data_IF_204206119246
#
_entry.id   IF_204206119246
#
_cell.length_a   1.000
_cell.length_b   1.000
_cell.length_c   1.000
_cell.angle_alpha   90.00
_cell.angle_beta   90.00
_cell.angle_gamma   90.00
#
_symmetry.space_group_name_H-M   'P 1'
#
loop_
_entity.id
_entity.type
_entity.pdbx_description
1 polymer ?
#
# COMPACT_ATOMS: atom_id res chain seq x y z
N UNK A 1 -12.56 30.23 -44.85
CA UNK A 1 -12.67 30.76 -43.54
C UNK A 1 -13.42 29.75 -42.66
N UNK A 2 -12.90 29.31 -41.64
CA UNK A 2 -13.27 28.42 -40.80
C UNK A 2 -14.27 29.30 -39.89
N UNK A 3 -15.43 28.31 -39.62
CA UNK A 3 -16.09 28.44 -38.19
C UNK A 3 -15.66 27.27 -37.36
N UNK A 4 -15.37 28.57 -35.78
CA UNK A 4 -14.51 27.18 -34.83
C UNK A 4 -15.69 27.63 -33.64
N UNK A 5 -16.35 26.02 -32.98
CA UNK A 5 -17.45 26.18 -32.21
C UNK A 5 -16.67 25.73 -30.64
N UNK A 6 -16.56 26.35 -29.40
CA UNK A 6 -16.30 25.63 -28.32
C UNK A 6 -17.79 25.65 -27.63
N UNK A 7 -18.52 24.39 -27.77
CA UNK A 7 -19.90 24.84 -26.86
C UNK A 7 -19.98 23.94 -25.42
N UNK A 8 -19.41 25.13 -24.86
CA UNK A 8 -18.60 24.42 -23.56
C UNK A 8 -19.56 25.19 -22.33
N UNK A 9 -19.43 24.90 -21.22
CA UNK A 9 -20.12 25.88 -19.56
C UNK A 9 -19.37 25.52 -18.83
N UNK A 10 -19.42 26.71 -17.96
CA UNK A 10 -18.75 27.37 -16.62
C UNK A 10 -19.21 27.62 -15.81
N UNK A 11 -19.98 26.86 -14.75
CA UNK A 11 -20.99 27.36 -13.56
C UNK A 11 -20.55 26.91 -12.39
N UNK A 12 -21.60 27.48 -11.29
CA UNK A 12 -21.14 27.14 -10.21
C UNK A 12 -21.90 25.09 -10.02
N UNK A 13 -21.24 24.42 -9.18
CA UNK A 13 -21.83 22.80 -9.62
C UNK A 13 -21.42 21.71 -8.62
N UNK A 14 -20.99 20.76 -8.47
CA UNK A 14 -20.35 20.16 -7.60
C UNK A 14 -18.76 19.57 -8.10
N UNK A 15 -18.38 18.82 -7.45
CA UNK A 15 -17.08 18.21 -7.56
C UNK A 15 -17.59 16.57 -7.32
N UNK A 16 -17.28 15.93 -8.25
CA UNK A 16 -17.24 14.10 -7.86
C UNK A 16 -16.55 13.37 -7.94
N UNK A 17 -16.47 12.99 -6.53
CA UNK A 17 -15.63 11.32 -6.39
C UNK A 17 -16.62 10.48 -5.39
N UNK A 18 -15.93 9.47 -6.12
CA UNK A 18 -16.34 8.01 -5.25
C UNK A 18 -15.29 7.29 -3.88
N UNK A 19 -15.87 6.57 -3.40
CA UNK A 19 -15.10 5.65 -2.43
C UNK A 19 -15.72 4.05 -2.08
N UNK A 20 -15.16 3.45 -2.26
CA UNK A 20 -15.47 1.99 -2.40
C UNK A 20 -14.86 1.91 -0.77
N UNK A 21 -15.90 0.88 -0.06
CA UNK A 21 -15.00 0.46 1.43
C UNK A 21 -14.90 -0.91 1.23
N UNK A 22 -13.61 -1.20 1.45
CA UNK A 22 -13.64 -2.84 2.23
C UNK A 22 -13.67 -3.24 3.24
N UNK A 23 -14.60 -3.56 4.42
CA UNK A 23 -14.85 -3.56 5.71
C UNK A 23 -13.63 -4.57 5.78
N UNK A 24 -12.67 -4.18 7.46
CA UNK A 24 -11.87 -4.94 7.85
C UNK A 24 -11.96 -5.62 9.01
N UNK A 25 -11.31 -6.73 9.56
CA UNK A 25 -11.49 -6.62 11.24
C UNK A 25 -10.80 -6.01 11.90
N UNK A 26 -9.87 -4.69 12.06
CA UNK A 26 -9.48 -4.01 13.24
C UNK A 26 -10.35 -2.74 12.64
N UNK A 27 -9.96 -1.51 13.59
CA UNK A 27 -10.55 -0.55 13.91
C UNK A 27 -9.46 0.88 12.82
N UNK A 28 -8.41 0.19 12.32
CA UNK A 28 -7.42 0.49 11.24
C UNK A 28 -7.52 0.66 9.70
N UNK A 29 -7.36 1.60 8.99
CA UNK A 29 -7.48 1.66 7.54
C UNK A 29 -6.15 1.91 6.86
N UNK A 30 -6.70 1.54 5.31
CA UNK A 30 -5.23 2.20 4.64
C UNK A 30 -6.40 2.38 3.11
N UNK A 31 -5.51 2.72 2.17
CA UNK A 31 -6.15 3.56 1.30
C UNK A 31 -5.58 3.34 0.28
N UNK A 32 -6.15 2.90 -0.94
CA UNK A 32 -5.76 3.34 -2.51
C UNK A 32 -6.12 4.27 -3.11
N UNK A 33 -5.76 5.34 -3.89
CA UNK A 33 -6.12 6.51 -4.52
C UNK A 33 -5.84 6.51 -5.62
N UNK A 34 -6.89 6.83 -6.52
CA UNK A 34 -6.64 7.15 -8.36
C UNK A 34 -7.35 8.02 -9.25
N UNK A 35 -6.64 8.85 -9.77
CA UNK A 35 -7.30 10.09 -10.38
C UNK A 35 -8.18 9.69 -11.44
N UNK A 36 -9.41 10.25 -11.71
CA UNK A 36 -10.13 10.21 -12.86
C UNK A 36 -10.72 11.44 -13.54
N UNK A 37 -9.57 12.31 -13.54
CA UNK A 37 -10.11 13.42 -14.02
C UNK A 37 -9.33 13.66 -15.89
N UNK A 38 -8.67 12.76 -16.46
CA UNK A 38 -8.57 12.77 -17.89
C UNK A 38 -9.53 12.15 -18.62
N UNK A 39 -9.41 12.82 -19.73
CA UNK A 39 -10.85 12.00 -20.61
C UNK A 39 -9.97 11.07 -21.61
N UNK A 40 -9.87 11.19 -22.52
CA UNK A 40 -9.98 10.16 -23.64
C UNK A 40 -8.40 9.58 -23.39
N UNK A 41 -7.86 8.92 -22.65
CA UNK A 41 -6.29 8.30 -22.31
C UNK A 41 -6.30 7.18 -21.56
N UNK A 42 -5.70 6.03 -22.07
CA UNK A 42 -5.74 5.30 -21.40
C UNK A 42 -4.49 4.46 -20.48
N UNK A 43 -3.39 4.98 -20.66
CA UNK A 43 -2.18 5.11 -19.53
C UNK A 43 -2.54 5.89 -18.15
N UNK A 44 -2.73 6.81 -18.84
CA UNK A 44 -3.12 8.38 -17.73
C UNK A 44 -4.50 8.62 -17.90
N UNK A 45 -5.21 7.74 -17.29
CA UNK A 45 -5.63 6.73 -15.96
C UNK A 45 -6.35 5.97 -16.21
N UNK A 46 -6.78 5.78 -17.23
CA UNK A 46 -7.80 4.73 -17.19
C UNK A 46 -7.46 3.05 -16.65
N UNK A 47 -6.15 2.76 -16.79
CA UNK A 47 -5.33 1.71 -16.42
C UNK A 47 -5.29 1.85 -14.95
N UNK A 48 -5.24 2.83 -14.32
CA UNK A 48 -5.49 2.88 -12.33
C UNK A 48 -6.74 2.80 -12.16
N UNK A 49 -7.67 3.38 -12.51
CA UNK A 49 -9.03 3.37 -12.67
C UNK A 49 -9.41 1.60 -12.40
N UNK A 50 -9.23 1.45 -13.82
CA UNK A 50 -9.22 -0.65 -13.82
C UNK A 50 -8.93 -1.11 -12.54
N UNK A 51 -7.61 -0.89 -12.40
CA UNK A 51 -6.36 -1.98 -11.33
C UNK A 51 -7.69 -1.58 -10.40
N UNK A 52 -8.17 -0.01 -10.02
CA UNK A 52 -8.48 -0.24 -8.29
C UNK A 52 -9.42 -1.04 -8.28
N UNK A 53 -10.48 -0.55 -9.31
CA UNK A 53 -11.91 -1.03 -9.06
C UNK A 53 -11.66 -2.79 -8.81
N UNK A 54 -10.74 -3.51 -10.04
CA UNK A 54 -10.21 -4.90 -9.97
C UNK A 54 -10.15 -5.56 -8.86
N UNK A 55 -9.27 -4.75 -7.92
CA UNK A 55 -8.92 -4.66 -6.42
C UNK A 55 -9.27 -4.79 -5.62
N UNK A 56 -10.61 -3.89 -5.75
CA UNK A 56 -11.51 -3.71 -4.63
C UNK A 56 -12.55 -4.67 -4.92
N UNK A 57 -12.80 -5.12 -5.94
CA UNK A 57 -14.19 -6.56 -6.15
C UNK A 57 -13.13 -8.34 -5.80
N UNK A 58 -12.00 -7.95 -5.62
CA UNK A 58 -10.89 -9.32 -5.52
C UNK A 58 -11.00 -9.54 -4.09
N UNK A 59 -10.52 -8.02 -3.25
CA UNK A 59 -10.75 -7.83 -1.96
C UNK A 59 -11.94 -8.23 -0.70
N UNK A 60 -12.74 -7.84 -1.33
CA UNK A 60 -14.40 -7.68 -0.86
C UNK A 60 -14.34 -9.33 -0.90
N UNK A 61 -14.26 -10.27 -1.30
CA UNK A 61 -14.10 -11.75 -1.56
C UNK A 61 -13.22 -12.41 -0.17
N UNK A 62 -12.43 -11.61 0.21
CA UNK A 62 -11.10 -11.83 1.29
C UNK A 62 -11.92 -11.12 2.59
N UNK A 63 -11.18 -11.51 4.09
CA UNK A 63 -11.53 -10.94 4.89
C UNK A 63 -10.02 -10.08 5.75
N UNK A 64 -10.02 -8.66 4.59
CA UNK A 64 -8.42 -7.85 5.42
C UNK A 64 -8.50 -7.61 6.74
N UNK A 65 -7.08 -7.59 7.30
CA UNK A 65 -7.33 -7.07 9.35
C UNK A 65 -7.82 -5.55 8.77
N UNK A 66 -7.05 -4.55 7.47
CA UNK A 66 -7.38 -2.68 7.45
C UNK A 66 -8.32 -3.05 6.86
N UNK A 67 -9.35 -1.70 7.00
CA UNK A 67 -10.73 -1.19 6.61
C UNK A 67 -9.66 -0.61 4.67
N UNK A 68 -10.19 -1.38 3.93
CA UNK A 68 -9.62 -0.53 2.74
C UNK A 68 -10.59 0.38 2.17
N UNK A 69 -9.64 1.68 1.85
CA UNK A 69 -10.82 2.60 1.21
C UNK A 69 -10.14 3.18 -0.56
N UNK A 70 -10.94 2.63 -1.42
CA UNK A 70 -10.24 2.80 -2.73
C UNK A 70 -11.20 4.12 -3.31
N UNK A 71 -10.64 5.29 -3.38
CA UNK A 71 -11.21 6.26 -3.67
C UNK A 71 -11.11 6.58 -5.26
N UNK A 72 -11.77 7.11 -5.41
CA UNK A 72 -11.68 7.78 -7.26
C UNK A 72 -12.31 8.99 -7.03
N UNK A 73 -11.11 9.98 -7.34
CA UNK A 73 -11.51 11.79 -7.57
C UNK A 73 -10.54 12.31 -8.01
N UNK A 74 -10.53 13.50 -9.19
CA UNK A 74 -9.76 14.22 -9.70
C UNK A 74 -8.63 14.50 -8.77
N UNK A 75 -7.32 14.88 -9.76
CA UNK A 75 -5.83 14.47 -9.45
C UNK A 75 -6.06 16.06 -8.79
N UNK A 76 -5.35 16.19 -7.48
CA UNK A 76 -5.15 16.95 -6.86
C UNK A 76 -6.32 17.98 -5.89
N UNK A 77 -7.59 18.09 -6.51
CA UNK A 77 -8.77 18.64 -5.98
C UNK A 77 -9.25 17.85 -5.20
N UNK A 78 -9.20 16.58 -6.00
CA UNK A 78 -9.77 15.23 -5.25
C UNK A 78 -9.24 14.64 -4.00
N UNK A 79 -7.93 14.63 -3.82
CA UNK A 79 -7.44 13.96 -2.68
C UNK A 79 -7.45 14.97 -1.57
N UNK A 80 -7.65 16.78 -1.72
CA UNK A 80 -7.69 17.31 -1.15
C UNK A 80 -9.30 17.42 -0.12
N UNK A 81 -10.24 17.41 -0.98
CA UNK A 81 -11.42 17.27 -1.18
C UNK A 81 -11.58 16.39 -0.27
N UNK A 82 -11.31 14.76 -0.12
CA UNK A 82 -10.96 13.91 0.98
C UNK A 82 -10.77 13.97 1.92
N UNK A 83 -9.39 14.38 2.03
CA UNK A 83 -8.65 14.49 2.92
C UNK A 83 -8.97 15.72 3.78
N UNK A 84 -9.66 17.10 3.22
CA UNK A 84 -10.46 17.86 4.22
C UNK A 84 -11.50 17.25 4.83
N UNK A 85 -12.47 16.15 4.33
CA UNK A 85 -13.77 15.53 4.57
C UNK A 85 -13.67 14.47 5.84
N UNK A 86 -11.89 13.88 6.14
CA UNK A 86 -11.65 12.73 6.36
C UNK A 86 -10.73 12.88 7.81
N UNK A 87 -9.96 13.63 8.48
CA UNK A 87 -8.99 14.30 9.31
C UNK A 87 -9.36 13.27 10.15
N UNK A 88 -10.61 13.21 10.81
CA UNK A 88 -10.70 12.19 11.78
C UNK A 88 -10.20 10.79 11.70
N UNK A 89 -10.15 10.35 10.39
CA UNK A 89 -9.81 8.69 9.78
C UNK A 89 -8.13 8.93 10.12
N UNK A 90 -7.67 9.92 9.28
CA UNK A 90 -6.50 9.92 9.03
C UNK A 90 -5.38 9.39 10.18
N UNK A 91 -5.62 9.52 12.08
CA UNK A 91 -4.51 8.89 12.79
C UNK A 91 -4.63 7.59 12.71
N UNK A 92 -5.59 6.62 11.85
CA UNK A 92 -5.77 5.32 12.03
C UNK A 92 -5.39 4.71 9.97
N UNK A 93 -4.68 5.43 9.54
CA UNK A 93 -4.42 5.26 8.29
C UNK A 93 -2.77 4.84 8.71
N UNK A 94 -2.98 3.60 7.82
CA UNK A 94 -1.56 2.67 8.43
C UNK A 94 -0.72 2.44 7.34
N UNK A 95 -1.20 2.86 6.07
CA UNK A 95 -0.47 2.68 4.73
C UNK A 95 -1.78 3.03 3.32
N UNK A 96 -0.75 3.30 2.68
CA UNK A 96 -1.72 3.41 1.41
C UNK A 96 -0.89 3.93 0.23
N UNK A 97 -1.41 3.47 -1.27
CA UNK A 97 -1.13 3.98 -2.36
C UNK A 97 -1.84 4.67 -3.67
N UNK A 98 -0.96 5.81 -3.98
CA UNK A 98 -1.70 6.32 -5.18
C UNK A 98 -1.23 5.14 -6.33
N UNK A 99 -1.75 5.00 -7.17
CA UNK A 99 -1.93 4.10 -8.00
C UNK A 99 -2.74 4.78 -9.29
N UNK A 100 -1.40 4.57 -11.10
CA UNK A 100 -1.77 4.90 -12.11
C UNK A 100 -0.76 4.63 -13.58
N UNK A 101 -0.47 5.09 -14.25
CA UNK A 101 -0.03 4.56 -15.33
C UNK A 101 0.64 3.31 -15.15
N UNK A 102 -0.15 2.42 -15.18
CA UNK A 102 0.15 0.62 -15.24
C UNK A 102 0.21 -0.10 -16.43
N UNK A 103 0.15 0.70 -17.56
CA UNK A 103 -0.36 -0.15 -18.40
C UNK A 103 0.63 -0.33 -19.58
N UNK A 104 1.84 0.22 -19.63
CA UNK A 104 2.99 0.33 -20.50
C UNK A 104 4.09 -0.43 -20.59
N UNK A 105 5.21 -0.64 -21.45
CA UNK A 105 5.91 -1.90 -21.61
C UNK A 105 6.85 -1.20 -20.28
N UNK A 106 7.26 0.32 -19.74
CA UNK A 106 8.36 0.24 -19.00
C UNK A 106 8.51 -0.48 -17.56
N UNK A 107 9.34 -0.16 -16.72
CA UNK A 107 9.54 -0.87 -15.55
C UNK A 107 8.64 -0.42 -13.89
N UNK A 108 8.16 -1.37 -13.43
CA UNK A 108 7.15 -0.92 -12.19
C UNK A 108 8.32 -0.22 -11.48
N UNK A 109 7.78 1.60 -11.13
CA UNK A 109 8.27 2.27 -10.51
C UNK A 109 7.59 2.74 -9.32
N UNK A 110 8.39 2.68 -8.15
CA UNK A 110 7.55 2.71 -6.94
C UNK A 110 8.33 4.20 -6.06
N UNK A 111 7.23 5.36 -5.82
CA UNK A 111 7.80 6.74 -5.37
C UNK A 111 7.52 6.41 -3.86
N UNK A 112 8.63 6.55 -2.97
CA UNK A 112 8.65 6.25 -1.78
C UNK A 112 7.68 7.78 -1.25
N UNK A 113 7.29 7.31 -0.22
CA UNK A 113 6.25 8.80 0.61
C UNK A 113 7.65 9.59 1.17
N UNK A 114 7.15 10.49 1.59
CA UNK A 114 8.35 11.81 1.97
C UNK A 114 8.45 11.44 3.32
N UNK A 115 8.36 10.42 3.76
CA UNK A 115 9.01 9.71 5.40
C UNK A 115 10.07 9.02 4.81
N UNK A 116 10.16 8.25 3.55
CA UNK A 116 11.17 7.62 2.72
C UNK A 116 10.93 6.21 3.74
N UNK A 117 10.59 5.82 4.60
CA UNK A 117 10.70 4.78 5.92
C UNK A 117 10.04 4.37 6.13
N UNK A 118 8.87 4.34 5.88
CA UNK A 118 7.50 4.03 6.27
C UNK A 118 6.96 2.70 6.55
N UNK A 119 6.47 2.18 6.63
CA UNK A 119 5.57 0.95 6.71
C UNK A 119 5.37 0.59 5.35
N UNK A 120 4.71 1.54 4.24
CA UNK A 120 4.51 1.31 2.94
C UNK A 120 5.69 1.30 2.23
N UNK A 121 6.51 1.97 2.63
CA UNK A 121 7.78 1.82 1.65
C UNK A 121 8.50 0.64 2.24
N UNK A 122 8.57 0.45 3.10
CA UNK A 122 9.37 -0.70 3.63
C UNK A 122 8.45 -1.89 2.85
N UNK A 123 7.35 -2.18 2.89
CA UNK A 123 6.30 -3.11 1.77
C UNK A 123 6.88 -3.30 0.46
N UNK A 124 6.82 -1.86 -0.14
CA UNK A 124 7.16 -1.77 -1.30
C UNK A 124 8.82 -2.14 -1.28
N UNK A 125 9.95 -2.13 -0.59
CA UNK A 125 11.06 -2.87 -0.79
C UNK A 125 11.05 -3.94 -0.57
N UNK A 126 9.93 -5.10 -0.06
CA UNK A 126 9.83 -6.04 0.24
C UNK A 126 9.28 -7.15 -1.02
N UNK A 127 8.54 -6.20 -1.71
CA UNK A 127 7.43 -6.78 -2.51
C UNK A 127 8.05 -6.54 -4.21
N UNK A 128 8.90 -5.49 -4.46
CA UNK A 128 9.31 -5.38 -5.73
C UNK A 128 9.88 -6.21 -6.47
N UNK A 129 10.35 -6.38 -7.49
CA UNK A 129 11.40 -7.45 -8.18
C UNK A 129 12.07 -6.63 -8.77
N UNK A 130 13.26 -7.89 -9.16
CA UNK A 130 14.41 -7.16 -10.15
C UNK A 130 13.90 -6.37 -11.40
N UNK A 131 14.40 -5.37 -11.51
CA UNK A 131 14.11 -4.79 -12.72
C UNK A 131 12.95 -3.56 -12.18
N UNK A 132 12.64 -3.73 -10.86
CA UNK A 132 11.56 -2.29 -10.55
C UNK A 132 12.83 -1.29 -10.10
N UNK A 133 11.45 -0.04 -10.50
CA UNK A 133 12.96 1.02 -9.35
C UNK A 133 12.17 2.06 -8.38
N UNK A 134 13.12 2.19 -7.82
CA UNK A 134 12.53 2.65 -6.15
C UNK A 134 13.10 4.12 -6.87
N UNK A 135 12.40 4.71 -6.24
CA UNK A 135 12.65 6.73 -6.26
C UNK A 135 11.95 7.54 -4.93
N UNK A 136 13.28 8.39 -4.99
CA UNK A 136 12.76 9.01 -3.32
C UNK A 136 11.55 9.77 -4.02
N UNK A 137 10.73 10.39 -2.56
CA UNK A 137 10.05 11.39 -3.12
C UNK A 137 10.15 13.30 -3.35
N UNK A 138 9.67 13.44 -3.82
CA UNK A 138 10.04 14.88 -4.82
C UNK A 138 8.14 15.16 -4.61
N UNK A 139 7.54 16.69 -4.41
CA UNK A 139 6.96 17.00 -4.44
C UNK A 139 5.99 17.44 -5.43
N UNK A 140 6.26 16.41 -6.28
CA UNK A 140 5.48 16.19 -8.05
C UNK A 140 4.87 15.16 -8.63
N UNK A 141 4.07 15.45 -9.32
CA UNK A 141 3.59 14.47 -10.32
C UNK A 141 2.31 14.10 -9.75
N UNK A 142 2.00 13.07 -8.95
CA UNK A 142 0.19 12.62 -8.32
C UNK A 142 -0.28 13.15 -6.95
N UNK A 143 -1.23 12.42 -6.35
CA UNK A 143 -2.07 12.96 -5.13
C UNK A 143 -0.68 12.57 -3.76
N UNK A 144 0.08 11.42 -4.02
CA UNK A 144 1.04 11.43 -3.02
C UNK A 144 1.46 12.61 -2.67
N UNK A 145 1.74 13.83 -2.89
CA UNK A 145 1.92 14.83 -3.11
C UNK A 145 1.43 15.65 -1.77
N UNK A 146 -0.11 15.32 -2.11
CA UNK A 146 -1.21 15.70 -1.06
C UNK A 146 -1.37 15.06 0.18
N UNK A 147 -1.39 13.82 0.37
CA UNK A 147 -1.14 12.79 1.15
C UNK A 147 0.12 13.01 2.19
N UNK A 148 1.11 13.39 1.39
CA UNK A 148 2.37 13.79 2.34
C UNK A 148 3.08 14.88 2.77
N UNK A 149 1.81 16.04 1.99
CA UNK A 149 2.03 17.27 2.66
C UNK A 149 2.58 17.07 4.26
N UNK A 150 2.89 18.54 4.61
CA UNK A 150 3.13 18.60 6.37
C UNK A 150 2.64 17.90 7.24
N UNK A 151 1.35 18.68 7.10
CA UNK A 151 0.28 18.45 8.03
C UNK A 151 -0.77 17.78 8.26
N UNK A 152 -0.25 16.61 7.01
CA UNK A 152 -1.46 15.40 7.06
C UNK A 152 0.36 14.24 7.06
N UNK A 153 1.28 14.07 6.53
CA UNK A 153 2.43 13.24 6.64
C UNK A 153 2.36 11.98 6.52
N UNK A 154 1.21 11.67 5.52
CA UNK A 154 0.89 10.18 5.64
C UNK A 154 1.77 9.12 5.31
N UNK A 155 1.63 7.79 5.54
CA UNK A 155 2.25 7.22 4.95
C UNK A 155 1.99 6.45 3.64
N UNK A 156 1.92 7.01 2.44
CA UNK A 156 1.67 6.90 1.20
C UNK A 156 2.33 7.10 0.27
N UNK A 157 3.05 5.86 -0.41
CA UNK A 157 3.69 5.60 -1.86
C UNK A 157 2.41 5.82 -3.08
N UNK A 158 3.57 6.16 -4.50
CA UNK A 158 2.86 5.80 -5.26
C UNK A 158 3.57 4.65 -6.67
N UNK A 159 2.68 4.29 -6.30
CA UNK A 159 3.02 2.77 -8.05
C UNK A 159 2.45 3.14 -9.22
N UNK A 160 3.64 3.05 -10.35
CA UNK A 160 3.65 3.31 -11.74
C UNK A 160 4.23 2.18 -12.39
N UNK A 161 4.18 2.05 -13.44
CA UNK A 161 5.49 1.79 -14.84
C UNK A 161 5.93 3.14 -15.55
N UNK A 162 5.75 3.09 -16.36
CA UNK A 162 6.90 4.86 -16.96
C UNK A 162 5.68 6.04 -16.30
N UNK A 163 6.58 6.44 -15.67
CA UNK A 163 5.76 7.84 -14.70
C UNK A 163 5.49 9.26 -15.11
N UNK A 164 4.90 9.69 -14.50
CA UNK A 164 4.29 11.04 -15.41
C UNK A 164 5.80 11.96 -15.94
N UNK A 165 5.64 12.26 -17.51
CA UNK A 165 6.53 12.86 -18.56
C UNK A 165 7.61 12.25 -19.13
N UNK A 166 7.43 10.71 -18.63
CA UNK A 166 8.87 9.62 -18.80
C UNK A 166 8.60 8.67 -20.01
N UNK A 167 7.36 9.01 -20.95
CA UNK A 167 6.92 8.50 -21.74
C UNK A 167 6.35 8.89 -22.72
N UNK A 168 6.62 8.73 -24.58
CA UNK A 168 6.68 9.58 -25.42
C UNK A 168 4.97 10.02 -25.73
N UNK A 169 4.46 9.16 -25.61
CA UNK A 169 2.97 9.43 -25.08
C UNK A 169 2.14 10.00 -24.05
N UNK A 170 2.63 10.49 -22.97
CA UNK A 170 2.46 10.91 -21.93
C UNK A 170 1.47 12.50 -22.84
N UNK A 171 0.02 12.78 -22.04
CA UNK A 171 -0.58 13.63 -22.07
C UNK A 171 -0.71 14.23 -24.26
N UNK A 172 -1.07 12.86 -24.41
CA UNK A 172 -1.04 13.16 -26.06
C UNK A 172 -2.11 11.81 -26.42
N UNK A 173 -2.45 12.34 -27.50
CA UNK A 173 -4.11 10.99 -28.37
C UNK A 173 -3.04 9.31 -28.58
N UNK A 174 -1.68 9.77 -28.47
CA UNK A 174 -1.44 8.33 -28.74
C UNK A 174 -1.00 7.12 -27.32
N UNK A 175 -1.50 7.94 -26.20
CA UNK A 175 -2.15 7.13 -25.06
C UNK A 175 -3.22 6.52 -24.75
N UNK A 176 -3.48 5.59 -25.95
CA UNK A 176 -4.79 5.13 -26.43
C UNK A 176 -4.20 3.67 -25.92
N UNK A 177 -5.37 2.65 -26.06
CA UNK A 177 -5.45 1.17 -25.52
C UNK A 177 -4.23 0.19 -26.31
N UNK A 178 -3.61 0.40 -27.27
CA UNK A 178 -2.46 0.05 -28.29
C UNK A 178 -1.36 0.27 -27.48
N UNK A 179 -0.96 1.47 -26.19
CA UNK A 179 0.28 1.91 -25.98
C UNK A 179 -0.14 0.54 -24.48
N UNK A 180 -1.05 -0.20 -24.14
CA UNK A 180 -1.30 -0.87 -22.86
C UNK A 180 -1.07 -2.44 -23.40
N UNK A 181 -0.23 -3.31 -22.27
CA UNK A 181 0.61 -4.49 -22.57
C UNK A 181 -0.58 -5.05 -21.49
N UNK A 182 -0.54 -6.14 -21.76
CA UNK A 182 -2.20 -7.31 -21.35
C UNK A 182 -1.18 -7.72 -19.79
N UNK A 183 0.23 -8.22 -20.27
CA UNK A 183 1.29 -8.77 -19.75
C UNK A 183 1.66 -7.72 -18.57
N UNK A 184 2.20 -6.46 -18.97
CA UNK A 184 2.34 -5.15 -18.04
C UNK A 184 1.61 -5.02 -17.05
N UNK A 185 -0.47 -4.96 -17.62
CA UNK A 185 -0.96 -4.57 -16.80
C UNK A 185 -1.30 -5.67 -15.89
N UNK A 186 -1.33 -6.70 -15.95
CA UNK A 186 -1.00 -8.22 -15.28
C UNK A 186 0.07 -8.17 -13.70
N UNK A 187 0.95 -7.52 -14.12
CA UNK A 187 2.33 -7.66 -13.49
C UNK A 187 1.83 -6.46 -12.17
N UNK A 188 1.40 -5.20 -12.87
CA UNK A 188 1.26 -4.01 -11.91
C UNK A 188 -0.08 -4.39 -11.18
N UNK A 189 -1.09 -5.10 -11.94
CA UNK A 189 -2.44 -5.62 -10.90
C UNK A 189 -1.71 -6.42 -9.34
N UNK A 190 -0.89 -7.35 -10.05
CA UNK A 190 -0.14 -8.48 -8.81
C UNK A 190 1.17 -7.74 -8.25
N UNK A 191 1.54 -6.72 -8.32
CA UNK A 191 2.53 -6.16 -7.27
C UNK A 191 1.59 -5.07 -6.23
N UNK A 192 0.43 -4.38 -7.17
CA UNK A 192 -0.31 -3.63 -6.30
C UNK A 192 -0.98 -4.78 -5.11
N UNK A 193 -1.78 -5.84 -5.42
CA UNK A 193 -2.28 -6.82 -4.64
C UNK A 193 -1.00 -7.30 -3.30
N UNK A 194 0.06 -7.50 -4.35
CA UNK A 194 1.34 -8.13 -3.26
C UNK A 194 1.38 -7.29 -2.15
N UNK A 195 1.30 -5.70 -2.54
CA UNK A 195 1.39 -4.88 -1.66
C UNK A 195 0.20 -4.37 -0.58
N UNK A 196 -1.04 -4.76 -0.97
CA UNK A 196 -2.06 -5.13 -0.15
C UNK A 196 -2.00 -5.75 0.89
N UNK A 197 -1.51 -6.97 0.70
CA UNK A 197 -1.49 -8.19 1.43
C UNK A 197 -0.86 -8.04 2.64
N UNK A 198 0.59 -6.88 2.39
CA UNK A 198 1.69 -6.70 2.96
C UNK A 198 1.35 -5.96 3.89
N UNK A 199 0.58 -4.31 3.25
CA UNK A 199 0.05 -3.49 4.26
C UNK A 199 -0.80 -4.11 5.49
N UNK A 200 -1.77 -4.97 4.97
CA UNK A 200 -2.96 -5.68 5.51
C UNK A 200 -2.22 -6.41 6.63
N UNK A 201 -0.92 -7.45 6.30
CA UNK A 201 -1.20 -8.24 7.69
C UNK A 201 0.39 -7.57 8.27
N UNK A 202 0.70 -6.43 8.31
CA UNK A 202 1.49 -5.61 8.58
C UNK A 202 1.46 -5.32 10.04
N UNK A 203 1.71 -5.43 11.10
CA UNK A 203 1.42 -5.39 12.86
C UNK A 203 2.87 -4.96 13.50
N UNK A 204 2.55 -4.47 14.51
CA UNK A 204 3.63 -4.69 15.94
C UNK A 204 3.09 -5.68 16.94
N UNK A 205 4.03 -6.90 17.05
CA UNK A 205 3.97 -7.29 18.14
C UNK A 205 4.61 -7.12 19.21
N UNK A 206 4.05 -7.71 20.62
CA UNK A 206 4.84 -7.29 21.86
C UNK A 206 4.75 -8.79 22.21
N UNK A 207 6.00 -9.14 22.91
CA UNK A 207 6.61 -10.60 23.65
C UNK A 207 6.47 -10.94 24.91
N UNK A 208 5.07 -11.22 25.24
CA UNK A 208 4.81 -12.05 26.61
C UNK A 208 5.51 -12.31 27.41
N UNK A 209 6.69 -13.30 27.00
CA UNK A 209 7.32 -13.45 27.71
C UNK A 209 8.97 -13.12 27.25
N UNK A 210 9.55 -12.32 27.80
CA UNK A 210 10.58 -11.46 26.87
C UNK A 210 11.94 -12.32 27.95
N UNK A 211 11.79 -12.97 28.45
CA UNK A 211 12.88 -13.12 29.50
C UNK A 211 13.32 -14.22 29.07
N UNK A 212 13.79 -14.63 27.96
CA UNK A 212 14.63 -15.74 27.22
C UNK A 212 13.49 -16.12 26.55
N UNK A 213 14.12 -17.57 26.13
CA UNK A 213 13.30 -18.61 25.44
C UNK A 213 12.37 -18.87 25.90
N UNK A 214 10.63 -19.25 25.44
CA UNK A 214 9.48 -19.43 26.11
C UNK A 214 9.46 -21.18 25.97
N UNK A 215 9.61 -22.17 26.44
CA UNK A 215 9.48 -23.49 26.36
C UNK A 215 8.22 -23.57 25.07
N UNK A 216 8.53 -23.58 23.97
CA UNK A 216 7.82 -23.73 22.61
C UNK A 216 7.05 -25.51 22.25
N UNK A 217 7.51 -26.42 23.09
CA UNK A 217 7.26 -27.84 22.24
C UNK A 217 5.99 -27.79 22.62
N UNK A 218 5.94 -27.52 24.40
CA UNK A 218 4.38 -27.85 24.81
C UNK A 218 3.36 -26.99 24.76
N UNK A 219 3.65 -26.13 23.10
CA UNK A 219 2.48 -24.95 22.75
C UNK A 219 2.34 -25.28 21.31
N UNK A 220 2.86 -26.45 20.99
CA UNK A 220 2.69 -26.94 19.04
C UNK A 220 3.40 -26.44 18.50
N UNK A 221 4.15 -25.59 19.07
CA UNK A 221 5.01 -24.61 17.83
C UNK A 221 6.53 -25.08 17.88
N UNK A 222 6.88 -25.95 17.69
CA UNK A 222 8.21 -27.01 17.74
C UNK A 222 7.46 -28.48 17.36
N UNK A 223 7.81 -28.93 15.99
CA UNK A 223 7.89 -30.56 16.10
C UNK A 223 8.17 -31.44 17.33
N UNK A 224 7.90 -32.02 17.18
CA UNK A 224 7.82 -33.61 18.28
C UNK A 224 9.75 -34.44 18.32
N UNK A 225 10.55 -33.95 17.24
CA UNK A 225 11.38 -34.58 17.21
C UNK A 225 12.45 -33.52 17.15
N UNK A 226 13.66 -33.41 18.45
CA UNK A 226 14.53 -32.69 18.48
C UNK A 226 15.42 -33.14 18.04
N UNK A 227 16.57 -32.61 17.47
CA UNK A 227 17.80 -32.67 16.69
C UNK A 227 17.76 -32.52 15.45
N UNK A 228 17.09 -32.33 14.54
CA UNK A 228 17.40 -31.34 13.26
C UNK A 228 17.53 -29.86 13.62
N UNK A 229 18.36 -29.28 12.35
CA UNK A 229 18.64 -27.66 12.10
C UNK A 229 17.02 -27.32 12.55
N UNK A 230 16.37 -26.07 12.88
CA UNK A 230 15.60 -25.34 13.05
C UNK A 230 14.85 -25.79 11.15
N UNK A 231 13.65 -25.63 10.84
CA UNK A 231 13.49 -25.65 9.91
C UNK A 231 12.79 -24.01 9.68
N UNK A 232 12.60 -23.59 8.48
CA UNK A 232 11.85 -21.81 8.78
C UNK A 232 11.23 -21.39 9.04
N UNK A 233 9.86 -22.27 9.62
CA UNK A 233 9.36 -21.50 10.26
C UNK A 233 9.92 -21.52 12.06
N UNK A 234 10.57 -22.50 12.49
CA UNK A 234 11.33 -22.12 13.61
C UNK A 234 11.96 -21.00 13.67
N UNK A 235 12.72 -21.12 12.89
CA UNK A 235 13.51 -19.79 12.60
C UNK A 235 12.59 -18.45 12.71
N UNK A 236 11.55 -18.30 12.05
CA UNK A 236 10.36 -17.33 12.02
C UNK A 236 10.08 -17.16 13.18
N UNK A 237 9.51 -17.86 14.34
CA UNK A 237 9.40 -17.98 15.30
C UNK A 237 10.16 -17.14 16.57
N UNK A 238 11.25 -17.64 16.44
CA UNK A 238 12.69 -16.96 17.10
C UNK A 238 12.66 -15.58 16.67
N UNK A 239 12.84 -14.95 16.06
CA UNK A 239 12.58 -13.74 15.02
C UNK A 239 11.57 -13.24 15.70
N UNK A 240 10.62 -13.96 15.91
CA UNK A 240 9.62 -12.68 15.55
C UNK A 240 9.50 -12.76 17.30
N UNK A 241 9.73 -13.45 17.86
CA UNK A 241 10.08 -13.21 19.42
C UNK A 241 10.64 -12.73 20.07
N UNK A 242 12.39 -12.41 19.12
CA UNK A 242 13.50 -11.28 19.34
C UNK A 242 13.30 -10.15 19.43
N UNK A 243 12.32 -9.52 18.20
CA UNK A 243 12.14 -8.38 17.56
C UNK A 243 9.98 -8.24 17.86
N UNK A 244 9.94 -8.88 18.77
CA UNK A 244 8.41 -8.04 19.20
C UNK A 244 8.60 -7.64 20.36
N UNK A 245 9.00 -6.15 20.55
CA UNK A 245 9.80 -5.42 21.61
C UNK A 245 9.03 -3.73 21.48
N UNK A 246 7.69 -4.12 20.51
CA UNK A 246 7.19 -2.95 20.51
C UNK A 246 7.24 -2.31 19.64
N UNK A 247 8.78 -2.07 19.22
CA UNK A 247 9.33 -1.22 18.17
C UNK A 247 9.14 -1.56 16.47
N UNK A 248 9.89 -2.83 16.11
CA UNK A 248 9.36 -3.87 15.34
C UNK A 248 7.92 -3.85 14.51
N UNK A 249 7.89 -4.16 13.45
CA UNK A 249 6.92 -4.70 12.81
C UNK A 249 7.35 -5.56 11.47
N UNK A 250 6.47 -6.54 11.62
CA UNK A 250 6.38 -7.44 10.81
C UNK A 250 7.78 -7.45 9.54
N UNK A 251 7.10 -6.33 8.56
CA UNK A 251 8.22 -6.10 7.87
C UNK A 251 9.58 -5.70 7.67
N UNK A 252 9.73 -5.26 9.11
CA UNK A 252 11.48 -4.79 9.94
C UNK A 252 11.52 -5.84 10.24
N UNK A 253 10.98 -7.29 10.75
CA UNK A 253 11.66 -8.87 10.58
C UNK A 253 11.54 -8.93 9.73
N UNK A 254 10.84 -9.20 8.74
CA UNK A 254 11.23 -9.72 7.18
C UNK A 254 12.53 -9.08 6.67
N UNK A 255 12.64 -8.20 6.62
CA UNK A 255 14.10 -7.32 5.87
C UNK A 255 15.51 -7.45 6.67
N UNK A 256 14.79 -7.81 8.41
CA UNK A 256 16.11 -8.66 9.01
C UNK A 256 16.62 -10.04 8.70
N UNK A 257 15.29 -10.85 8.73
CA UNK A 257 15.72 -12.04 9.29
C UNK A 257 15.73 -12.89 7.56
N UNK A 258 15.12 -11.94 6.44
CA UNK A 258 15.26 -12.78 5.40
C UNK A 258 14.68 -13.65 5.07
N UNK A 259 13.56 -14.34 5.87
CA UNK A 259 12.55 -15.37 5.84
C UNK A 259 10.82 -14.58 4.62
N UNK A 260 10.69 -15.39 4.00
CA UNK A 260 9.56 -14.83 3.26
C UNK A 260 8.37 -14.97 4.25
N UNK A 261 7.38 -13.81 3.96
CA UNK A 261 6.75 -13.13 4.41
C UNK A 261 5.24 -13.78 4.38
N UNK A 262 4.88 -14.65 3.71
CA UNK A 262 3.59 -16.05 4.12
C UNK A 262 4.39 -17.06 5.49
N UNK A 263 5.45 -17.17 5.62
CA UNK A 263 5.77 -17.84 6.74
C UNK A 263 6.05 -17.04 7.99
N UNK A 264 6.43 -15.92 7.58
CA UNK A 264 6.34 -14.39 9.10
C UNK A 264 5.28 -14.52 9.56
N UNK A 265 3.91 -14.62 8.49
CA UNK A 265 2.59 -14.10 9.37
C UNK A 265 2.43 -15.27 9.66
N UNK A 266 2.28 -16.45 9.25
CA UNK A 266 1.49 -17.78 9.65
C UNK A 266 2.51 -17.83 11.23
N UNK A 267 3.70 -17.47 11.17
CA UNK A 267 4.33 -17.73 12.30
C UNK A 267 4.12 -16.86 13.53
N UNK A 268 3.65 -15.56 13.26
CA UNK A 268 2.95 -14.38 13.91
C UNK A 268 1.79 -14.60 14.74
N UNK A 269 0.58 -15.53 13.59
CA UNK A 269 -0.75 -16.26 14.12
C UNK A 269 -0.51 -17.32 14.89
N UNK A 270 0.23 -18.04 14.70
CA UNK A 270 0.64 -19.19 15.65
C UNK A 270 1.01 -18.87 17.20
N UNK A 271 2.31 -17.69 17.09
CA UNK A 271 2.35 -17.22 18.77
C UNK A 271 0.96 -16.64 18.90
N UNK A 272 0.12 -15.75 18.34
CA UNK A 272 -1.01 -15.10 19.24
C UNK A 272 -1.40 -16.24 19.56
N UNK A 273 -2.21 -16.85 18.96
CA UNK A 273 -2.80 -17.93 19.17
C UNK A 273 -2.56 -18.47 20.53
N UNK A 274 -1.05 -18.74 20.58
CA UNK A 274 -0.38 -19.62 21.78
C UNK A 274 -0.32 -18.36 23.02
N UNK A 275 -0.72 -17.16 22.84
CA UNK A 275 -0.26 -16.33 23.91
C UNK A 275 0.99 -15.98 24.35
N UNK A 276 1.58 -15.67 23.49
CA UNK A 276 3.51 -15.98 23.55
C UNK A 276 3.70 -14.18 22.83
N UNK A 277 2.77 -13.53 22.00
CA UNK A 277 3.08 -12.50 21.62
C UNK A 277 1.61 -11.46 21.55
N UNK A 278 1.29 -10.28 21.56
CA UNK A 278 0.16 -9.17 21.00
C UNK A 278 0.21 -8.72 20.09
N UNK A 279 -0.51 -8.59 19.21
CA UNK A 279 -0.50 -7.43 18.38
C UNK A 279 -0.79 -6.30 19.06
N UNK A 280 -0.16 -4.90 18.17
CA UNK A 280 -0.30 -3.63 19.16
C UNK A 280 -0.35 -2.36 17.80
N UNK A 281 -1.33 -1.49 18.02
CA UNK A 281 -1.45 -0.64 17.07
C UNK A 281 0.18 -0.22 16.88
N UNK A 282 -0.28 0.33 15.38
CA UNK A 282 1.21 1.38 14.99
C UNK A 282 1.14 2.39 15.50
N UNK A 283 2.34 3.19 16.04
CA UNK A 283 2.41 4.44 16.61
C UNK A 283 1.23 5.58 15.87
N UNK A 284 0.69 6.32 16.45
CA UNK A 284 -0.11 7.03 15.71
C UNK A 284 1.31 8.30 15.21
N UNK A 285 1.51 8.14 13.77
CA UNK A 285 2.80 8.82 12.98
C UNK A 285 2.14 10.23 12.85
N UNK A 286 1.35 10.85 12.86
CA UNK A 286 0.70 11.77 12.84
C UNK A 286 1.01 13.20 13.80
N UNK A 287 2.35 13.78 13.54
CA UNK A 287 2.83 14.46 14.14
C UNK A 287 1.94 15.65 14.42
N UNK A 288 1.35 15.94 15.75
CA UNK A 288 0.69 16.96 16.00
C UNK A 288 1.14 17.74 15.90
N UNK A 289 0.65 18.71 14.62
CA UNK A 289 0.72 20.10 14.24
C UNK A 289 -0.32 20.51 14.91
N UNK A 290 0.30 20.94 16.49
CA UNK A 290 -0.44 22.27 17.16
C UNK A 290 -0.60 23.26 16.11
N UNK A 291 -1.65 23.51 15.74
CA UNK A 291 -2.46 24.81 14.62
C UNK A 291 -1.70 25.82 15.80
#
# INVERSE_FOLDING_TARGET
>A
VYEVVIDSTLAPGHLTYAECIVEGQSGEQAIVYTHTCHPSLANDNLTGIAAAVALAQALRAERPRLTWRFVFGPGTIGSLVWLSRNEALLPRLRGGLVVGLLGDPGPITYKRSRRGDTATDRAAELVLRDGARIVDFEPYGYDERQFCSPGFDLAVGRLTRSANGQYPEYHTSADDLSLIRRDCLAESLRTVADLIVVIDQNRKLLNLSPKGEPRLGKRGLYGSVGGLSPGMFQQAILWLLSLADGEHDLVATAQRSRIEWPVLVEAADRLETAGLVRAIALPEDINECKA
#
